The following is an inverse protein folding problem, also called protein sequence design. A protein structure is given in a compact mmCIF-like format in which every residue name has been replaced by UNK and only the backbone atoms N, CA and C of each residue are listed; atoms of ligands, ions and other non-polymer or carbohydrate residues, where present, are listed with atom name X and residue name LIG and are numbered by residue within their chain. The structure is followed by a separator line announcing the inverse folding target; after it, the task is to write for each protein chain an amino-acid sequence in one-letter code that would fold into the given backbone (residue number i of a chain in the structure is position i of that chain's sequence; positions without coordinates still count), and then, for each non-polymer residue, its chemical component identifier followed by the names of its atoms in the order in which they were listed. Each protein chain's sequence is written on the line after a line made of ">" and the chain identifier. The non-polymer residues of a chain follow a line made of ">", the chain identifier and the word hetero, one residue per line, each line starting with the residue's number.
data_IF_679682802268
#
_entry.id   IF_679682802268
#
_cell.length_a   1.000
_cell.length_b   1.000
_cell.length_c   1.000
_cell.angle_alpha   90.00
_cell.angle_beta   90.00
_cell.angle_gamma   90.00
#
_symmetry.space_group_name_H-M   'P 1'
#
loop_
_entity.id
_entity.type
_entity.pdbx_description
1 polymer ?
#
# COMPACT_ATOMS: atom_id res chain seq x y z
N UNK A 1 6.29 20.90 -19.32
CA UNK A 1 7.40 20.98 -19.13
C UNK A 1 8.20 19.93 -18.75
N UNK A 2 8.94 18.97 -19.58
CA UNK A 2 9.29 17.52 -19.05
C UNK A 2 10.85 17.96 -18.56
N UNK A 3 11.73 17.19 -17.91
CA UNK A 3 12.73 17.53 -16.86
C UNK A 3 14.02 18.03 -18.09
N UNK A 4 14.22 17.71 -19.48
CA UNK A 4 15.11 18.33 -20.19
C UNK A 4 14.72 19.78 -20.74
N UNK A 5 13.52 19.97 -21.17
CA UNK A 5 13.04 21.58 -21.24
C UNK A 5 13.64 22.37 -20.09
N UNK A 6 13.41 21.82 -19.00
CA UNK A 6 13.70 22.71 -17.92
C UNK A 6 14.91 22.58 -17.46
N UNK A 7 15.67 21.57 -17.70
CA UNK A 7 17.41 21.77 -18.11
C UNK A 7 17.60 22.77 -19.10
N UNK A 8 17.06 22.55 -20.09
CA UNK A 8 17.52 23.61 -21.12
C UNK A 8 17.24 25.30 -20.83
N UNK A 9 15.93 25.46 -19.89
CA UNK A 9 15.87 26.73 -19.63
C UNK A 9 16.59 27.00 -18.57
N UNK A 10 16.75 26.72 -17.38
CA UNK A 10 17.90 26.44 -16.00
C UNK A 10 19.46 26.97 -16.92
N UNK A 11 19.95 26.25 -17.72
CA UNK A 11 20.89 26.35 -18.69
C UNK A 11 21.23 28.22 -18.96
N UNK A 12 20.16 28.45 -19.76
CA UNK A 12 20.12 29.37 -20.56
C UNK A 12 19.90 30.60 -19.94
N UNK A 13 18.82 30.79 -18.35
CA UNK A 13 19.01 31.60 -17.62
C UNK A 13 20.08 32.15 -16.62
N UNK A 14 21.37 30.59 -17.03
CA UNK A 14 22.64 30.55 -16.21
C UNK A 14 23.63 31.37 -17.45
N UNK A 15 22.97 31.70 -18.26
CA UNK A 15 24.66 32.22 -19.41
C UNK A 15 24.73 31.17 -20.22
N UNK A 16 24.51 29.42 -19.92
CA UNK A 16 25.69 28.88 -20.00
C UNK A 16 25.84 27.94 -21.30
N UNK A 17 26.18 27.79 -22.15
CA UNK A 17 26.68 26.75 -23.29
C UNK A 17 26.11 25.79 -23.04
N UNK A 18 26.05 25.16 -23.77
CA UNK A 18 25.77 23.47 -24.29
C UNK A 18 27.09 22.70 -23.63
N UNK A 19 27.97 22.84 -24.36
CA UNK A 19 29.35 22.72 -23.84
C UNK A 19 30.09 22.73 -22.64
N UNK A 20 29.68 23.94 -21.95
CA UNK A 20 29.73 24.26 -20.62
C UNK A 20 29.34 23.21 -19.69
N UNK A 21 27.74 23.17 -20.24
CA UNK A 21 27.05 22.15 -19.26
C UNK A 21 27.20 20.89 -19.34
N UNK A 22 28.03 20.75 -20.18
CA UNK A 22 28.53 19.16 -20.78
C UNK A 22 29.32 18.67 -19.60
N UNK A 23 30.71 19.51 -20.40
CA UNK A 23 31.84 19.55 -19.24
C UNK A 23 31.66 19.64 -18.07
N UNK A 24 30.77 20.44 -16.93
CA UNK A 24 30.42 20.53 -15.79
C UNK A 24 30.04 18.74 -15.61
N UNK A 25 29.21 18.06 -16.10
CA UNK A 25 28.48 16.65 -15.89
C UNK A 25 29.35 15.85 -16.34
N UNK A 26 30.19 16.17 -17.18
CA UNK A 26 31.07 14.93 -17.91
C UNK A 26 30.26 14.17 -18.46
N UNK A 27 29.23 14.88 -19.40
CA UNK A 27 28.41 14.55 -20.50
C UNK A 27 28.81 14.62 -22.02
N UNK A 28 28.60 13.98 -22.68
CA UNK A 28 28.79 14.17 -24.38
C UNK A 28 27.99 15.37 -24.84
N UNK A 29 28.53 16.39 -25.47
CA UNK A 29 27.35 17.73 -25.58
C UNK A 29 26.31 17.19 -26.44
N UNK A 30 26.38 16.00 -27.07
CA UNK A 30 25.18 15.52 -28.48
C UNK A 30 24.12 14.86 -27.55
N UNK A 31 24.86 14.20 -26.39
CA UNK A 31 23.83 13.48 -25.57
C UNK A 31 23.24 14.71 -24.83
N UNK A 32 23.97 15.87 -24.24
CA UNK A 32 23.24 16.65 -23.10
C UNK A 32 22.02 17.16 -24.25
N UNK A 33 22.47 17.60 -25.84
CA UNK A 33 21.49 18.26 -26.41
C UNK A 33 20.19 17.11 -26.32
N UNK A 34 19.92 15.99 -26.40
CA UNK A 34 19.46 14.94 -27.02
C UNK A 34 18.51 14.76 -25.67
N UNK A 35 19.10 14.88 -24.21
CA UNK A 35 18.09 15.18 -23.04
C UNK A 35 17.45 16.37 -22.83
N UNK A 36 17.96 17.05 -23.65
CA UNK A 36 17.35 18.69 -23.57
C UNK A 36 15.90 18.69 -24.52
N UNK A 37 16.26 17.41 -25.51
CA UNK A 37 15.13 17.75 -26.44
C UNK A 37 13.75 16.33 -26.25
N UNK A 38 14.14 15.65 -24.73
CA UNK A 38 13.38 14.73 -24.40
C UNK A 38 13.60 13.19 -25.42
N UNK A 39 14.95 13.13 -25.66
CA UNK A 39 14.79 11.81 -26.83
C UNK A 39 15.58 10.66 -26.07
N UNK A 40 16.34 11.04 -24.64
CA UNK A 40 16.83 10.30 -24.36
C UNK A 40 16.45 10.56 -22.59
N UNK A 41 16.12 9.18 -21.87
CA UNK A 41 15.95 9.49 -20.67
C UNK A 41 16.89 10.04 -19.65
N UNK A 42 17.11 10.70 -18.18
CA UNK A 42 17.60 10.70 -17.41
C UNK A 42 17.25 9.70 -16.10
N UNK A 43 18.72 9.15 -15.61
CA UNK A 43 18.43 8.67 -14.55
C UNK A 43 19.37 9.18 -13.60
N UNK A 44 18.53 8.80 -12.16
CA UNK A 44 19.04 9.55 -10.86
C UNK A 44 20.00 9.99 -10.97
N UNK A 45 21.28 9.40 -10.87
CA UNK A 45 22.67 9.65 -11.16
C UNK A 45 22.88 10.88 -11.97
N UNK A 46 22.85 11.42 -13.01
CA UNK A 46 22.52 12.27 -13.88
C UNK A 46 21.79 13.25 -13.85
N UNK A 47 20.83 12.95 -13.00
CA UNK A 47 19.78 14.23 -12.42
C UNK A 47 20.36 14.86 -11.47
N UNK A 48 21.13 14.00 -10.54
CA UNK A 48 21.80 14.41 -9.56
C UNK A 48 23.55 15.53 -9.92
N UNK A 49 23.34 14.64 -11.07
CA UNK A 49 25.01 15.87 -11.85
C UNK A 49 24.62 16.90 -12.11
N UNK A 50 23.15 17.04 -12.82
CA UNK A 50 22.77 18.06 -13.51
C UNK A 50 22.39 19.05 -12.31
N UNK A 51 21.74 18.85 -11.04
CA UNK A 51 21.25 19.62 -10.51
C UNK A 51 22.18 20.45 -9.46
N UNK A 52 23.38 19.54 -8.97
CA UNK A 52 24.43 20.03 -8.59
C UNK A 52 25.68 21.21 -9.52
N UNK A 53 25.53 21.02 -10.86
CA UNK A 53 26.14 21.72 -12.26
C UNK A 53 25.47 22.83 -12.22
N UNK A 54 23.55 23.07 -12.14
CA UNK A 54 22.95 23.97 -12.38
C UNK A 54 22.43 24.41 -10.78
N UNK A 55 23.03 24.27 -9.47
CA UNK A 55 23.04 24.86 -8.46
C UNK A 55 21.20 24.76 -7.85
N UNK A 56 20.62 24.18 -8.47
CA UNK A 56 19.53 23.82 -8.09
C UNK A 56 18.70 22.54 -7.40
N UNK A 57 17.93 22.35 -6.75
CA UNK A 57 17.28 21.27 -6.47
C UNK A 57 16.79 20.19 -7.28
N UNK A 58 17.19 18.76 -7.02
CA UNK A 58 16.65 17.98 -7.85
C UNK A 58 15.32 17.93 -7.94
N UNK A 59 14.46 18.52 -6.59
CA UNK A 59 12.73 18.66 -7.32
C UNK A 59 12.25 19.41 -8.34
N UNK A 60 13.53 20.03 -8.80
CA UNK A 60 12.84 21.30 -9.50
C UNK A 60 12.77 20.84 -11.28
N UNK A 61 13.25 19.70 -11.71
CA UNK A 61 13.08 18.60 -12.53
C UNK A 61 11.33 18.14 -12.86
N UNK A 62 11.14 18.37 -11.40
CA UNK A 62 10.25 17.27 -11.35
C UNK A 62 8.51 17.85 -10.91
N UNK A 63 9.24 19.00 -11.20
CA UNK A 63 8.16 20.61 -10.86
C UNK A 63 7.47 20.79 -12.50
N UNK A 64 6.47 19.23 -12.31
CA UNK A 64 5.51 19.61 -13.61
C UNK A 64 4.89 20.80 -12.15
N UNK A 65 4.31 22.26 -12.45
CA UNK A 65 3.46 23.03 -11.81
C UNK A 65 1.96 22.00 -11.63
N UNK A 66 2.24 21.31 -10.34
CA UNK A 66 0.66 21.47 -10.03
C UNK A 66 0.28 22.72 -9.79
N UNK A 67 -0.24 23.34 -10.56
CA UNK A 67 -0.52 24.54 -10.32
C UNK A 67 -1.38 24.23 -8.96
N UNK A 68 -0.96 25.01 -8.32
CA UNK A 68 -1.30 25.35 -6.95
C UNK A 68 -3.37 25.30 -7.16
N UNK A 69 -3.82 24.58 -7.16
CA UNK A 69 -5.34 25.10 -7.17
C UNK A 69 -5.63 26.71 -7.07
N UNK A 70 -6.15 27.26 -7.50
CA UNK A 70 -6.16 28.29 -7.49
C UNK A 70 -6.93 28.50 -5.90
N UNK A 71 -6.62 29.40 -5.19
CA UNK A 71 -7.01 29.16 -3.82
C UNK A 71 -8.51 29.39 -3.48
N UNK A 72 -9.19 29.63 -4.22
CA UNK A 72 -10.62 29.52 -4.14
C UNK A 72 -11.12 28.55 -4.61
N UNK A 73 -10.58 27.16 -5.64
CA UNK A 73 -11.04 26.45 -5.90
C UNK A 73 -10.34 25.62 -4.68
N UNK A 74 -9.14 25.78 -4.04
CA UNK A 74 -9.18 24.99 -2.77
C UNK A 74 -10.34 24.67 -1.69
N UNK A 75 -10.63 25.99 -1.77
CA UNK A 75 -11.53 26.50 -0.08
C UNK A 75 -12.78 25.92 -0.78
N UNK A 76 -13.07 25.97 -2.10
CA UNK A 76 -14.37 24.91 -2.37
C UNK A 76 -14.50 23.83 -2.19
N UNK A 77 -13.33 22.64 -2.49
CA UNK A 77 -13.34 21.75 -2.36
C UNK A 77 -13.08 21.50 -1.32
N UNK A 78 -11.88 22.04 -0.63
CA UNK A 78 -12.40 21.71 0.82
C UNK A 78 -13.99 22.09 2.03
N UNK A 79 -14.39 23.33 1.80
CA UNK A 79 -15.62 22.98 2.35
C UNK A 79 -16.79 21.99 1.89
N UNK A 80 -16.38 21.38 0.40
CA UNK A 80 -17.70 20.32 -0.12
C UNK A 80 -17.19 19.27 0.71
N UNK A 81 -15.39 19.25 0.84
CA UNK A 81 -15.00 17.70 1.74
C UNK A 81 -15.69 17.37 3.17
N UNK A 82 -16.07 18.91 3.96
CA UNK A 82 -16.64 19.13 4.96
C UNK A 82 -17.82 17.96 5.31
N UNK A 83 -18.73 17.83 4.19
CA UNK A 83 -20.07 16.60 4.00
C UNK A 83 -19.45 15.31 4.46
N UNK A 84 -18.23 14.66 3.97
CA UNK A 84 -17.97 13.59 3.88
C UNK A 84 -17.34 13.51 5.11
N UNK A 85 -16.37 14.38 5.90
CA UNK A 85 -16.09 14.33 6.82
C UNK A 85 -17.05 14.33 8.45
N UNK A 86 -18.23 15.06 8.23
CA UNK A 86 -19.24 14.78 8.93
C UNK A 86 -19.85 13.52 8.59
N UNK A 87 -20.53 13.10 7.69
CA UNK A 87 -20.63 11.59 7.24
C UNK A 87 -19.62 10.11 7.90
N UNK A 88 -18.81 10.47 8.11
CA UNK A 88 -17.99 9.16 7.79
C UNK A 88 -17.24 9.28 9.99
N UNK A 89 -17.33 10.60 10.45
CA UNK A 89 -17.28 10.48 11.69
C UNK A 89 -17.49 9.57 12.68
N UNK A 90 -16.39 9.20 13.22
CA UNK A 90 -16.48 7.80 14.19
C UNK A 90 -17.41 6.48 13.69
N UNK A 91 -17.34 6.20 11.96
CA UNK A 91 -17.77 5.67 11.10
C UNK A 91 -16.20 4.39 10.75
N UNK A 92 -16.81 3.29 11.11
CA UNK A 92 -15.93 2.43 10.36
C UNK A 92 -15.64 1.42 9.17
N UNK A 93 -13.93 2.01 8.90
CA UNK A 93 -13.50 1.44 7.42
C UNK A 93 -12.84 0.07 7.71
N UNK A 94 -13.35 -0.84 6.59
CA UNK A 94 -12.69 -1.86 6.35
C UNK A 94 -11.47 -1.70 5.37
N UNK A 95 -10.40 -1.94 5.41
CA UNK A 95 -9.41 -1.31 4.15
C UNK A 95 -8.78 -2.97 3.93
N UNK A 96 -8.60 -3.29 2.95
CA UNK A 96 -8.60 -5.11 2.80
C UNK A 96 -7.49 -4.35 1.13
N UNK A 97 -5.62 -4.83 1.34
CA UNK A 97 -4.68 -4.24 0.91
C UNK A 97 -3.96 -5.76 0.36
N UNK A 98 -3.72 -5.73 -0.82
CA UNK A 98 -3.43 -6.75 -1.72
C UNK A 98 -1.99 -6.81 -1.23
N UNK A 99 -1.45 -8.27 -0.87
CA UNK A 99 -0.06 -8.87 -1.05
C UNK A 99 0.94 -7.96 -1.62
N UNK A 100 0.35 -7.76 -3.53
CA UNK A 100 1.23 -7.31 -4.30
C UNK A 100 1.56 -5.56 -3.52
N UNK A 101 0.46 -4.58 -3.01
CA UNK A 101 0.33 -3.28 -3.32
C UNK A 101 1.31 -3.56 -1.76
N UNK A 102 1.72 -4.38 -0.80
CA UNK A 102 2.78 -4.36 0.42
C UNK A 102 4.42 -4.43 0.03
N UNK A 103 4.32 -5.14 -1.34
CA UNK A 103 5.45 -5.26 -1.88
C UNK A 103 6.23 -4.27 -2.29
N UNK A 104 5.72 -3.61 -2.91
CA UNK A 104 6.04 -2.13 -3.57
C UNK A 104 6.21 -0.61 -2.64
N UNK A 105 6.69 0.29 -2.84
CA UNK A 105 6.56 1.89 -2.35
C UNK A 105 5.28 2.02 -2.18
N UNK A 106 4.27 1.80 -2.62
CA UNK A 106 3.13 1.93 -3.01
C UNK A 106 2.33 1.68 -1.10
N UNK A 107 2.86 1.22 -0.37
CA UNK A 107 2.11 1.14 0.76
C UNK A 107 2.47 2.02 1.80
N UNK A 108 3.48 3.39 1.15
CA UNK A 108 3.62 4.28 2.16
C UNK A 108 2.83 5.52 1.62
N UNK A 109 2.63 5.44 0.44
CA UNK A 109 1.21 6.06 -0.02
C UNK A 109 0.40 6.10 1.11
N UNK A 110 -0.34 4.75 0.67
CA UNK A 110 -1.56 4.36 0.84
C UNK A 110 -1.51 4.50 2.62
N UNK A 111 -0.44 4.74 3.14
CA UNK A 111 -0.26 4.73 5.24
C UNK A 111 -0.49 6.45 5.12
N UNK A 112 -0.17 7.35 4.30
CA UNK A 112 -0.53 8.98 4.40
C UNK A 112 -2.24 9.01 4.19
N UNK A 113 -2.38 7.91 3.61
CA UNK A 113 -4.44 8.24 3.05
C UNK A 113 -5.20 7.37 4.48
N UNK A 114 -4.67 6.41 4.94
CA UNK A 114 -4.84 5.65 6.34
C UNK A 114 -4.76 6.95 7.36
N UNK A 115 -3.42 7.55 7.22
CA UNK A 115 -3.77 8.70 8.39
C UNK A 115 -4.52 9.96 8.23
N UNK A 116 -4.30 10.01 7.03
CA UNK A 116 -5.93 10.89 6.77
C UNK A 116 -7.17 10.97 7.27
N UNK A 117 -7.57 9.70 7.07
CA UNK A 117 -8.74 9.06 7.43
C UNK A 117 -8.70 8.72 9.34
N UNK A 118 -7.44 8.21 9.34
CA UNK A 118 -7.75 8.78 11.17
C UNK A 118 -7.56 9.84 11.91
N UNK A 119 -7.20 10.64 11.19
CA UNK A 119 -7.45 12.38 11.39
C UNK A 119 -8.67 12.17 11.60
N UNK A 120 -9.50 12.37 10.22
CA UNK A 120 -10.96 12.99 10.10
C UNK A 120 -11.82 11.38 11.40
N UNK A 121 -11.48 10.90 12.35
CA UNK A 121 -11.85 10.29 13.09
C UNK A 121 -12.75 9.15 12.89
N UNK A 122 -12.37 8.51 12.06
CA UNK A 122 -12.33 7.49 11.56
C UNK A 122 -12.24 6.18 11.71
N UNK A 123 -12.72 5.21 12.08
CA UNK A 123 -12.51 4.11 12.86
C UNK A 123 -11.80 3.01 11.68
N UNK A 124 -10.46 2.41 11.99
CA UNK A 124 -10.02 2.10 10.48
C UNK A 124 -9.71 0.48 11.23
N UNK A 125 -9.83 -0.88 10.28
CA UNK A 125 -9.25 -2.12 10.60
C UNK A 125 -8.94 -2.63 8.88
N UNK A 126 -7.52 -2.75 8.94
CA UNK A 126 -6.69 -2.83 7.71
C UNK A 126 -6.62 -4.36 7.93
N UNK A 127 -7.07 -5.46 7.08
CA UNK A 127 -6.53 -6.59 6.42
C UNK A 127 -5.87 -6.48 5.51
N UNK A 128 -4.87 -7.67 5.41
CA UNK A 128 -3.84 -8.00 4.36
C UNK A 128 -3.59 -8.88 3.62
N UNK A 129 -3.04 -9.01 2.12
CA UNK A 129 -3.25 -10.19 2.05
C UNK A 129 -1.57 -10.36 1.87
N UNK A 130 -0.80 -11.70 1.89
CA UNK A 130 0.83 -11.98 1.69
C UNK A 130 1.03 -12.93 0.24
N UNK A 131 -0.21 -12.98 -0.48
CA UNK A 131 -0.11 -14.04 -1.31
C UNK A 131 1.34 -14.13 -2.38
N UNK A 132 1.59 -13.33 -2.99
CA UNK A 132 2.70 -13.61 -3.62
C UNK A 132 4.08 -13.65 -2.65
N UNK A 133 4.35 -12.71 -1.55
CA UNK A 133 5.45 -13.65 -0.73
C UNK A 133 5.76 -14.39 -0.68
N UNK A 134 4.08 -15.25 -0.38
CA UNK A 134 4.17 -16.76 -0.14
C UNK A 134 4.52 -17.58 -1.43
N UNK A 135 4.13 -16.81 -2.73
CA UNK A 135 4.61 -17.84 -3.60
C UNK A 135 6.29 -17.72 -4.08
N UNK A 136 6.71 -16.50 -3.89
CA UNK A 136 8.17 -15.97 -4.23
C UNK A 136 8.99 -17.21 -3.02
N UNK A 137 8.21 -16.77 -1.74
CA UNK A 137 9.10 -18.34 -0.66
C UNK A 137 9.15 -19.27 -1.20
N UNK A 138 7.98 -20.22 -1.25
CA UNK A 138 7.49 -21.73 -1.70
C UNK A 138 8.42 -21.67 -2.61
N UNK A 139 8.53 -20.97 -4.17
CA UNK A 139 9.82 -21.01 -5.16
C UNK A 139 10.74 -20.98 -4.57
N UNK A 140 11.59 -19.93 -3.60
CA UNK A 140 13.09 -20.06 -3.61
C UNK A 140 13.29 -21.74 -2.37
N UNK A 141 12.36 -21.96 -1.38
CA UNK A 141 12.44 -23.25 -1.32
C UNK A 141 12.08 -24.71 -2.20
N UNK A 142 11.67 -24.26 -3.67
CA UNK A 142 11.49 -25.72 -3.86
C UNK A 142 10.26 -26.40 -3.75
N UNK A 143 9.19 -25.75 -3.04
CA UNK A 143 8.11 -26.17 -2.28
C UNK A 143 7.00 -25.50 -3.26
N UNK A 144 6.07 -27.24 -3.74
CA UNK A 144 5.09 -26.90 -4.86
C UNK A 144 3.66 -26.65 -3.71
N UNK A 145 3.27 -25.59 -4.42
CA UNK A 145 2.08 -25.13 -3.14
C UNK A 145 0.71 -25.47 -4.90
N UNK A 146 -0.76 -26.29 -4.62
CA UNK A 146 -1.64 -25.78 -5.51
C UNK A 146 -2.38 -24.88 -4.98
N UNK A 147 -3.32 -24.36 -5.94
CA UNK A 147 -4.61 -23.42 -6.25
C UNK A 147 -5.49 -24.67 -6.39
N UNK A 148 -6.95 -24.51 -5.59
CA UNK A 148 -8.18 -24.93 -5.66
C UNK A 148 -9.10 -23.86 -5.11
N UNK A 149 -9.73 -23.40 -6.55
CA UNK A 149 -11.15 -22.57 -6.31
C UNK A 149 -10.38 -21.12 -6.37
N UNK A 150 -8.81 -20.86 -6.33
CA UNK A 150 -8.33 -20.00 -5.79
C UNK A 150 -7.96 -19.68 -4.23
N UNK A 151 -8.21 -20.87 -3.49
CA UNK A 151 -7.57 -20.98 -2.15
C UNK A 151 -6.33 -22.33 -1.98
N UNK A 152 -5.50 -21.95 -1.32
CA UNK A 152 -4.33 -22.73 -1.34
C UNK A 152 -4.56 -23.67 -0.70
N UNK A 153 -3.75 -25.14 -0.95
CA UNK A 153 -3.61 -26.02 -0.02
C UNK A 153 -2.36 -25.79 0.44
N UNK A 154 -2.80 -25.59 2.14
CA UNK A 154 -1.66 -25.38 2.83
C UNK A 154 -1.40 -26.52 3.51
N UNK A 155 -0.46 -27.72 3.09
CA UNK A 155 0.00 -28.15 4.27
C UNK A 155 1.29 -27.84 5.18
N UNK A 156 1.16 -28.88 6.16
CA UNK A 156 2.37 -28.16 7.34
C UNK A 156 3.65 -27.63 6.84
N UNK A 157 4.15 -27.75 5.95
CA UNK A 157 5.30 -26.90 5.22
C UNK A 157 5.23 -25.61 5.04
N UNK A 158 3.97 -25.85 4.30
CA UNK A 158 3.49 -24.35 3.52
C UNK A 158 3.08 -23.59 5.09
N UNK A 159 2.30 -23.92 5.59
CA UNK A 159 1.75 -22.96 6.49
C UNK A 159 3.23 -22.17 7.79
N UNK A 160 4.05 -23.01 7.97
CA UNK A 160 5.50 -22.47 8.61
C UNK A 160 6.33 -21.48 7.83
N UNK A 161 5.91 -21.18 6.55
CA UNK A 161 6.56 -20.78 5.64
C UNK A 161 5.45 -19.07 5.49
N UNK A 162 4.01 -19.43 5.43
CA UNK A 162 2.82 -18.95 5.89
C UNK A 162 3.60 -17.33 7.20
N UNK A 163 3.54 -18.63 8.27
CA UNK A 163 3.75 -17.63 9.38
C UNK A 163 4.82 -16.66 9.69
N UNK A 164 6.35 -17.35 9.05
CA UNK A 164 6.95 -16.23 9.19
C UNK A 164 6.93 -15.45 8.37
N UNK A 165 6.25 -15.33 6.86
CA UNK A 165 6.22 -14.06 6.15
C UNK A 165 5.20 -13.44 6.87
N UNK A 166 4.13 -13.79 7.46
CA UNK A 166 2.75 -12.91 7.92
C UNK A 166 3.70 -12.35 9.13
N UNK A 167 4.20 -12.86 9.94
CA UNK A 167 5.33 -11.69 10.95
C UNK A 167 6.16 -10.82 10.67
N UNK A 168 6.95 -11.07 9.56
CA UNK A 168 7.50 -9.88 9.14
C UNK A 168 6.85 -8.96 8.21
N UNK A 169 5.45 -9.48 7.63
CA UNK A 169 4.83 -8.26 7.39
C UNK A 169 4.35 -7.59 8.14
N UNK A 170 3.86 -8.40 9.20
CA UNK A 170 2.76 -7.02 10.24
C UNK A 170 3.82 -6.55 10.76
N UNK A 171 4.97 -6.85 11.14
CA UNK A 171 5.91 -5.90 11.80
C UNK A 171 6.17 -4.89 10.47
N UNK A 172 6.45 -4.89 9.19
CA UNK A 172 6.76 -3.75 8.31
C UNK A 172 5.23 -2.74 8.46
N UNK A 173 4.38 -3.24 8.32
CA UNK A 173 3.08 -2.38 8.27
C UNK A 173 3.00 -1.82 9.64
N UNK A 174 3.05 -2.03 10.66
CA UNK A 174 2.94 -1.74 12.13
C UNK A 174 4.53 -0.14 12.34
N UNK A 175 5.43 -0.94 11.77
CA UNK A 175 6.40 0.35 11.48
C UNK A 175 6.09 1.51 10.35
N UNK A 176 5.18 1.13 9.39
CA UNK A 176 5.33 1.90 8.23
C UNK A 176 4.27 2.90 9.30
N UNK A 177 3.30 2.59 9.63
CA UNK A 177 2.36 3.31 10.37
C UNK A 177 2.61 3.62 11.50
N UNK A 178 3.31 3.69 12.14
CA UNK A 178 4.07 4.29 13.53
C UNK A 178 5.08 5.56 13.02
N UNK A 179 5.52 5.84 11.65
CA UNK A 179 6.15 6.35 11.00
C UNK A 179 5.90 8.05 11.38
N UNK A 180 6.44 8.60 12.20
CA UNK A 180 6.40 10.07 11.98
C UNK A 180 7.25 11.04 11.33
N UNK A 181 6.62 10.65 9.65
CA UNK A 181 8.02 11.40 8.98
C UNK A 181 7.55 12.85 8.85
N UNK A 182 8.97 13.65 9.15
CA UNK A 182 8.87 15.18 8.52
C UNK A 182 8.62 15.32 7.64
N UNK A 183 7.99 16.51 7.29
CA UNK A 183 7.38 17.01 5.85
C UNK A 183 6.06 16.20 5.32
N UNK A 184 5.79 15.20 5.50
CA UNK A 184 4.94 14.33 5.14
C UNK A 184 3.62 14.51 6.12
N UNK A 185 2.05 13.82 5.85
CA UNK A 185 0.80 14.35 6.35
C UNK A 185 0.99 13.13 7.80
N UNK A 186 2.06 12.50 8.03
CA UNK A 186 2.17 11.74 9.34
C UNK A 186 2.71 12.38 9.89
N UNK A 187 3.14 14.05 9.95
CA UNK A 187 3.91 14.86 11.02
C UNK A 187 3.03 14.85 11.97
N UNK A 188 3.55 14.55 13.37
CA UNK A 188 2.88 14.67 14.81
C UNK A 188 1.72 13.40 14.59
N UNK A 189 1.32 12.46 13.78
CA UNK A 189 0.71 11.54 13.91
C UNK A 189 0.91 10.64 15.02
N UNK A 190 0.04 10.08 15.95
CA UNK A 190 0.48 9.35 17.01
C UNK A 190 -0.41 8.22 16.87
N UNK A 191 -0.42 7.48 15.42
CA UNK A 191 -0.95 6.26 15.62
C UNK A 191 -0.39 4.72 15.93
N UNK A 192 -1.24 4.17 17.16
CA UNK A 192 -1.56 3.46 17.82
C UNK A 192 -2.02 1.73 16.87
N UNK A 193 -1.54 1.36 16.95
CA UNK A 193 -1.50 -0.11 15.93
C UNK A 193 -2.03 -0.87 16.66
N UNK A 194 -2.74 -1.87 16.43
CA UNK A 194 -3.25 -3.25 17.75
C UNK A 194 -3.16 -4.47 16.09
N UNK A 195 -2.71 -5.83 16.77
CA UNK A 195 -3.14 -7.18 16.32
C UNK A 195 -2.81 -7.81 17.50
N UNK A 196 -3.82 -9.39 16.68
CA UNK A 196 -4.21 -10.31 17.50
C UNK A 196 -5.03 -11.02 17.06
N UNK A 197 -5.50 -12.18 18.41
CA UNK A 197 -6.41 -13.10 17.79
C UNK A 197 -7.97 -13.22 17.73
N UNK A 198 -8.33 -12.12 16.77
CA UNK A 198 -9.14 -11.85 16.56
C UNK A 198 -10.27 -12.88 15.68
N UNK A 199 -9.57 -14.06 15.33
CA UNK A 199 -10.39 -14.25 14.44
C UNK A 199 -10.32 -16.29 14.97
N UNK A 200 -11.44 -16.83 15.23
CA UNK A 200 -11.38 -18.38 15.67
C UNK A 200 -11.73 -18.81 14.00
N UNK A 201 -10.69 -19.80 13.89
CA UNK A 201 -10.81 -20.53 12.88
C UNK A 201 -11.09 -22.07 12.60
N UNK A 202 -11.23 -22.79 11.67
CA UNK A 202 -11.50 -24.34 11.46
C UNK A 202 -11.20 -24.62 10.41
N UNK A 203 -10.78 -25.77 10.14
CA UNK A 203 -10.38 -26.45 8.44
C UNK A 203 -11.58 -26.29 7.99
N UNK A 204 -11.67 -26.04 6.42
CA UNK A 204 -11.98 -25.89 5.50
C UNK A 204 -12.81 -27.13 4.77
N UNK A 205 -11.90 -28.16 5.26
CA UNK A 205 -11.76 -29.90 4.75
C UNK A 205 -11.91 -29.81 3.39
N UNK A 206 -12.62 -31.15 2.75
CA UNK A 206 -12.12 -31.23 1.27
C UNK A 206 -13.11 -30.73 0.59
N UNK A 207 -12.29 -30.04 -0.75
CA UNK A 207 -12.72 -29.47 -1.93
C UNK A 207 -12.28 -29.95 -3.26
N UNK A 208 -13.29 -30.55 -4.13
CA UNK A 208 -13.33 -31.05 -5.11
C UNK A 208 -12.37 -32.28 -4.82
N UNK A 209 -12.54 -33.12 -3.77
CA UNK A 209 -12.41 -34.46 -3.55
C UNK A 209 -10.77 -34.47 -3.18
N UNK A 210 -9.93 -33.20 -2.94
CA UNK A 210 -9.05 -32.83 -2.36
C UNK A 210 -8.97 -32.30 -0.96
N UNK A 211 -8.43 -32.88 0.21
CA UNK A 211 -7.85 -32.31 1.39
C UNK A 211 -7.12 -30.93 1.45
N UNK A 212 -7.93 -29.58 2.06
CA UNK A 212 -7.24 -28.55 2.12
C UNK A 212 -6.24 -28.12 3.27
N UNK A 213 -6.08 -29.27 4.00
CA UNK A 213 -5.64 -29.29 5.49
C UNK A 213 -5.71 -28.37 6.19
N UNK A 214 -4.39 -27.40 6.49
CA UNK A 214 -4.53 -26.04 6.66
C UNK A 214 -4.82 -24.97 6.23
N UNK A 215 -5.96 -25.05 5.38
CA UNK A 215 -6.84 -23.89 4.76
C UNK A 215 -7.58 -23.99 5.36
N UNK A 216 -7.99 -22.66 6.37
CA UNK A 216 -9.40 -22.47 6.95
C UNK A 216 -10.11 -21.65 6.48
N UNK A 217 -11.44 -21.54 7.26
CA UNK A 217 -12.61 -20.92 6.95
C UNK A 217 -12.58 -20.12 8.69
N UNK A 218 -13.25 -18.82 8.32
CA UNK A 218 -13.77 -17.95 9.47
C UNK A 218 -14.74 -19.21 10.13
N UNK A 219 -14.60 -19.13 11.42
CA UNK A 219 -15.66 -19.84 12.50
C UNK A 219 -16.58 -18.45 13.14
N UNK A 220 -15.84 -17.36 13.93
CA UNK A 220 -16.22 -16.72 14.74
C UNK A 220 -15.04 -15.43 14.92
N UNK A 221 -15.74 -14.33 15.07
CA UNK A 221 -14.77 -13.08 14.88
C UNK A 221 -15.25 -12.38 16.38
N UNK A 222 -14.11 -11.92 17.25
CA UNK A 222 -14.34 -11.21 18.32
C UNK A 222 -13.97 -9.87 18.36
N UNK A 223 -15.85 -9.68 17.80
CA UNK A 223 -15.81 -8.21 17.11
C UNK A 223 -16.24 -7.28 18.62
N UNK A 224 -16.52 -8.09 19.72
CA UNK A 224 -15.84 -7.07 21.19
C UNK A 224 -14.57 -6.57 21.01
N UNK A 225 -13.60 -7.58 21.25
CA UNK A 225 -12.27 -7.28 21.21
C UNK A 225 -12.03 -6.28 20.35
N UNK A 226 -12.23 -5.95 18.80
CA UNK A 226 -12.10 -5.71 17.70
C UNK A 226 -12.66 -3.96 18.31
N UNK A 227 -13.99 -4.11 18.79
CA UNK A 227 -14.36 -2.72 19.14
C UNK A 227 -13.70 -1.74 20.36
N UNK A 228 -13.20 -2.46 20.97
CA UNK A 228 -12.74 -2.00 22.10
C UNK A 228 -11.41 -1.49 21.56
N UNK A 229 -10.64 -2.25 20.95
CA UNK A 229 -9.56 -1.29 19.85
C UNK A 229 -9.75 0.16 19.33
N UNK A 230 -10.64 -0.04 18.41
CA UNK A 230 -11.10 0.76 18.21
C UNK A 230 -11.64 2.17 18.64
N UNK A 231 -12.34 1.86 20.19
CA UNK A 231 -12.85 3.12 20.78
C UNK A 231 -11.42 3.49 21.77
N UNK A 232 -10.64 2.78 21.84
CA UNK A 232 -9.04 3.23 22.46
C UNK A 232 -8.25 3.85 21.02
N UNK A 233 -9.20 3.79 19.93
CA UNK A 233 -8.23 4.53 18.90
C UNK A 233 -7.09 4.10 18.35
N UNK A 234 -7.78 2.97 18.07
CA UNK A 234 -6.05 1.80 17.95
C UNK A 234 -5.99 1.67 16.13
N UNK A 235 -5.69 1.57 15.22
CA UNK A 235 -5.91 0.80 14.00
C UNK A 235 -5.75 -0.41 14.18
N UNK A 236 -6.81 -1.46 13.90
CA UNK A 236 -6.77 -2.71 14.14
C UNK A 236 -5.88 -3.93 12.52
N UNK A 237 -4.86 -4.23 12.64
CA UNK A 237 -4.56 -5.11 11.90
C UNK A 237 -4.84 -6.39 11.93
N UNK A 238 -5.56 -6.96 10.52
CA UNK A 238 -6.02 -8.50 10.53
C UNK A 238 -5.11 -8.90 9.70
N UNK A 239 -4.85 -10.41 10.13
CA UNK A 239 -3.31 -11.11 9.61
C UNK A 239 -4.01 -11.82 8.71
N UNK A 240 -4.11 -12.84 7.89
CA UNK A 240 -4.66 -13.80 7.05
C UNK A 240 -4.45 -15.28 7.29
N UNK A 241 -4.65 -15.24 9.10
CA UNK A 241 -4.26 -16.29 9.82
C UNK A 241 -5.51 -16.48 10.75
N UNK A 242 -6.23 -17.57 11.04
CA UNK A 242 -6.87 -17.91 12.46
C UNK A 242 -6.32 -18.90 13.30
N UNK A 243 -7.13 -18.91 14.37
CA UNK A 243 -7.12 -19.86 15.08
C UNK A 243 -7.62 -21.04 15.34
N UNK A 244 -7.72 -21.74 15.85
CA UNK A 244 -8.66 -23.16 16.59
C UNK A 244 -8.82 -22.44 18.18
N UNK A 245 -9.80 -22.85 18.51
CA UNK A 245 -9.92 -23.20 20.20
C UNK A 245 -8.41 -24.26 20.94
N UNK A 246 -7.74 -25.38 19.69
CA UNK A 246 -6.89 -25.99 20.76
C UNK A 246 -5.72 -25.32 20.32
N UNK A 247 -5.37 -24.18 19.43
CA UNK A 247 -4.51 -23.55 19.68
C UNK A 247 -3.68 -24.15 17.53
N UNK A 248 -4.19 -24.30 16.97
CA UNK A 248 -3.69 -24.71 15.74
C UNK A 248 -4.14 -23.51 14.64
N UNK A 249 -3.19 -23.31 13.82
CA UNK A 249 -3.03 -21.89 13.08
C UNK A 249 -3.88 -22.50 11.50
N UNK A 250 -4.73 -21.68 11.00
CA UNK A 250 -5.24 -22.07 9.90
C UNK A 250 -4.77 -20.62 8.53
N UNK A 251 -4.33 -21.14 7.54
CA UNK A 251 -4.18 -19.91 6.76
C UNK A 251 -5.60 -19.93 5.81
N UNK A 252 -5.92 -18.42 5.86
CA UNK A 252 -7.50 -17.78 5.61
C UNK A 252 -6.75 -16.89 3.89
N UNK A 253 -8.16 -16.80 2.92
CA UNK A 253 -8.06 -15.64 1.91
C UNK A 253 -8.33 -14.64 2.86
N UNK A 254 -7.60 -13.39 2.62
CA UNK A 254 -7.74 -12.37 2.95
C UNK A 254 -8.51 -11.74 2.80
N UNK A 255 -9.35 -11.95 0.79
CA UNK A 255 -10.44 -11.22 0.75
C UNK A 255 -11.70 -11.88 1.48
N UNK A 256 -11.76 -13.16 1.78
CA UNK A 256 -13.51 -13.40 2.83
C UNK A 256 -13.18 -13.06 3.98
N UNK A 257 -11.64 -12.48 4.50
CA UNK A 257 -11.47 -12.46 6.32
C UNK A 257 -12.06 -10.86 6.12
N UNK A 258 -11.57 -9.80 5.19
CA UNK A 258 -11.88 -8.76 5.02
C UNK A 258 -13.84 -8.76 4.62
N UNK A 259 -14.00 -9.43 4.16
CA UNK A 259 -15.89 -9.45 4.19
C UNK A 259 -16.48 -10.06 5.43
N UNK A 260 -15.87 -10.82 5.91
CA UNK A 260 -16.48 -11.04 7.08
C UNK A 260 -16.24 -10.19 8.17
N UNK A 261 -14.99 -9.71 8.20
CA UNK A 261 -15.42 -8.62 9.70
C UNK A 261 -15.55 -7.34 8.59
N UNK A 262 -15.80 -6.75 7.96
CA UNK A 262 -16.84 -5.71 7.45
C UNK A 262 -18.13 -6.29 7.72
N UNK A 263 -18.95 -7.09 7.36
CA UNK A 263 -20.28 -7.27 7.87
C UNK A 263 -20.29 -7.92 9.67
N UNK A 264 -19.22 -8.54 10.41
CA UNK A 264 -19.34 -8.76 11.58
C UNK A 264 -19.15 -7.09 12.37
N UNK A 265 -18.55 -6.27 12.20
CA UNK A 265 -18.63 -5.03 12.84
C UNK A 265 -19.51 -3.93 11.95
N UNK A 266 -20.21 -4.17 10.86
CA UNK A 266 -21.36 -3.64 10.69
C UNK A 266 -20.26 -2.34 9.90
N UNK A 267 -19.34 -2.67 9.22
CA UNK A 267 -18.56 -1.22 8.87
C UNK A 267 -19.65 -0.48 7.79
N UNK A 268 -19.13 0.96 7.89
CA UNK A 268 -19.73 1.51 6.91
C UNK A 268 -19.01 1.60 5.36
N UNK A 269 -17.90 1.61 5.19
CA UNK A 269 -17.29 1.00 3.70
C UNK A 269 -16.22 -0.21 4.11
N UNK A 270 -16.17 -0.74 2.72
CA UNK A 270 -15.11 -1.92 2.43
C UNK A 270 -14.57 -1.86 1.52
N UNK A 271 -13.16 -1.54 1.66
CA UNK A 271 -12.13 -0.77 0.54
C UNK A 271 -11.48 -1.51 0.15
N UNK A 272 -11.28 -2.04 -1.39
CA UNK A 272 -10.01 -3.12 -1.40
C UNK A 272 -9.18 -1.96 -2.17
N UNK A 273 -8.23 -2.20 -1.86
CA UNK A 273 -6.19 -1.87 -2.88
C UNK A 273 -6.49 -3.41 -3.16
N UNK A 274 -6.16 -3.11 -4.75
CA UNK A 274 -5.77 -4.06 -5.78
C UNK A 274 -4.68 -3.42 -6.97
N UNK A 275 -3.88 -4.13 -7.60
CA UNK A 275 -2.81 -3.85 -8.17
C UNK A 275 -3.91 -3.44 -10.01
N UNK A 276 -4.95 -3.59 -9.91
CA UNK A 276 -5.73 -3.89 -11.25
C UNK A 276 -6.98 -2.68 -11.24
N UNK A 277 -7.68 -2.20 -12.28
CA UNK A 277 -8.04 -0.81 -12.70
C UNK A 277 -9.57 -1.15 -11.94
N UNK A 278 -9.99 -1.89 -11.48
CA UNK A 278 -10.96 -2.49 -10.49
C UNK A 278 -11.66 -3.63 -10.56
N UNK A 279 -12.86 -4.51 -10.37
CA UNK A 279 -13.11 -5.57 -10.55
C UNK A 279 -13.79 -6.01 -11.75
N UNK A 280 -12.88 -6.94 -12.58
CA UNK A 280 -13.67 -7.07 -13.92
C UNK A 280 -14.35 -8.61 -14.06
N UNK A 281 -15.41 -7.98 -14.79
CA UNK A 281 -16.39 -9.47 -15.02
C UNK A 281 -15.52 -10.74 -15.83
N UNK A 282 -16.06 -11.59 -15.69
CA UNK A 282 -15.51 -13.22 -16.54
C UNK A 282 -14.90 -12.67 -18.27
N UNK A 283 -15.00 -11.55 -18.50
CA UNK A 283 -14.59 -11.28 -20.06
C UNK A 283 -13.65 -10.08 -19.70
N UNK A 284 -12.74 -10.12 -18.58
CA UNK A 284 -11.80 -8.79 -18.73
C UNK A 284 -11.95 -7.53 -18.25
N UNK A 285 -13.76 -7.01 -18.28
CA UNK A 285 -13.95 -6.17 -18.65
C UNK A 285 -14.59 -5.14 -17.12
N UNK A 286 -14.10 -3.71 -16.85
CA UNK A 286 -14.83 -3.37 -15.59
C UNK A 286 -15.98 -3.15 -15.25
N UNK A 287 -16.28 -3.78 -13.77
CA UNK A 287 -17.96 -3.69 -14.00
C UNK A 287 -18.31 -2.54 -13.02
#
# INVERSE_FOLDING_TARGET
>A
MGPGQIIRKLRQEQGMTLAVLAKKTGLDPGNLSRIERGELNINFVLLEKLSLSLSVSPSIFFDKKISAPKPIDFIKSFRQSAKFINQFNNKTFVIAIGGEVIKDDQFNSIAHDINLLYSMNINIILVYGIRPQIDKKLKEKNIISKLIRNLRITKKETLNEIVEINGAIRIKIEAILSSGILNSPMLNSNIKVSSGNFITARPIGVIDGIDMEFTGQIRKIDTKAISDKLTNKEIVIISPLGYSPIGDIFNLSYEQTAAHIAQSVKAEKLIYYVNSSGILNIHGELI
#
